data_IF_616690525506
#
_entry.id   IF_616690525506
#
_cell.length_a   1.000
_cell.length_b   1.000
_cell.length_c   1.000
_cell.angle_alpha   90.00
_cell.angle_beta   90.00
_cell.angle_gamma   90.00
#
_symmetry.space_group_name_H-M   'P 1'
#
loop_
_entity.id
_entity.type
_entity.pdbx_description
1 polymer ?
#
# COMPACT_ATOMS: atom_id res chain seq x y z
N UNK A 1 8.51 -15.95 10.84
CA UNK A 1 7.66 -15.09 10.01
C UNK A 1 7.88 -15.39 8.68
N UNK A 2 6.61 -16.05 8.50
CA UNK A 2 6.11 -16.00 6.67
C UNK A 2 6.18 -14.77 6.10
N UNK A 3 7.01 -14.77 5.30
CA UNK A 3 7.09 -13.41 4.03
C UNK A 3 6.37 -13.66 3.45
N UNK A 4 5.52 -12.61 2.37
CA UNK A 4 4.74 -12.65 1.62
C UNK A 4 5.46 -11.56 0.51
N UNK A 5 5.31 -12.12 -0.66
CA UNK A 5 5.82 -10.97 -1.77
C UNK A 5 4.87 -10.84 -2.51
N UNK A 6 4.92 -9.08 -2.79
CA UNK A 6 3.62 -8.26 -3.05
C UNK A 6 4.42 -7.89 -4.58
N UNK A 7 3.17 -7.70 -5.58
CA UNK A 7 3.73 -7.12 -7.35
C UNK A 7 3.24 -6.29 -7.46
N UNK A 8 3.51 -5.11 -7.17
CA UNK A 8 2.98 -3.57 -7.45
C UNK A 8 2.31 -3.46 -8.72
N UNK A 9 1.45 -2.71 -9.30
CA UNK A 9 0.48 -2.38 -10.64
C UNK A 9 1.59 -1.85 -11.47
N UNK A 10 2.82 -1.20 -10.81
CA UNK A 10 4.06 -0.74 -12.10
C UNK A 10 5.04 -1.47 -11.97
N UNK A 11 4.82 -3.13 -11.79
CA UNK A 11 5.89 -3.79 -11.72
C UNK A 11 7.23 -4.33 -11.12
N UNK A 12 7.09 -3.31 -9.84
CA UNK A 12 7.86 -3.10 -8.60
C UNK A 12 7.29 -4.25 -7.57
N UNK A 13 8.24 -4.92 -6.84
CA UNK A 13 8.30 -5.82 -5.63
C UNK A 13 8.16 -5.54 -4.28
N UNK A 14 7.75 -6.11 -3.52
CA UNK A 14 7.96 -5.97 -1.93
C UNK A 14 7.83 -7.40 -1.39
N UNK A 15 9.16 -7.59 -0.93
CA UNK A 15 8.72 -8.69 0.18
C UNK A 15 8.67 -7.92 1.91
N UNK A 16 7.22 -8.49 2.67
CA UNK A 16 6.82 -7.95 3.60
C UNK A 16 6.57 -9.14 4.57
N UNK A 17 6.77 -9.04 6.02
CA UNK A 17 6.33 -9.70 7.22
C UNK A 17 4.97 -9.87 7.65
N UNK A 18 4.36 -8.72 7.46
CA UNK A 18 2.77 -8.24 7.77
C UNK A 18 2.27 -6.85 7.04
N UNK A 19 1.31 -6.42 7.28
CA UNK A 19 0.52 -5.29 6.73
C UNK A 19 1.46 -4.37 6.84
N UNK A 20 1.79 -4.32 8.29
CA UNK A 20 2.14 -2.50 8.65
C UNK A 20 3.86 -2.75 8.18
N UNK A 21 4.81 -3.47 8.09
CA UNK A 21 5.61 -4.22 6.67
C UNK A 21 6.12 -3.45 5.31
N UNK A 22 4.71 -3.93 5.20
CA UNK A 22 4.41 -3.29 3.98
C UNK A 22 4.23 -2.23 3.34
N UNK A 23 3.63 -1.30 4.33
CA UNK A 23 2.92 0.03 4.19
C UNK A 23 4.36 0.76 4.66
N UNK A 24 5.41 0.57 5.78
CA UNK A 24 6.12 1.15 5.94
C UNK A 24 7.25 0.74 4.46
N UNK A 25 7.46 -0.66 4.04
CA UNK A 25 8.39 0.01 2.63
C UNK A 25 7.55 -0.02 1.50
N UNK A 26 6.21 0.67 1.18
CA UNK A 26 6.08 1.33 0.14
C UNK A 26 5.74 2.49 0.45
N UNK A 27 5.70 3.11 1.66
CA UNK A 27 6.37 4.30 1.66
C UNK A 27 7.74 4.77 1.34
N UNK A 28 8.15 4.24 1.89
CA UNK A 28 9.61 4.68 2.33
C UNK A 28 10.63 4.38 0.75
N UNK A 29 9.54 3.64 -0.30
CA UNK A 29 10.15 3.27 -1.74
C UNK A 29 9.00 4.31 -2.93
N UNK A 30 8.38 5.08 -1.98
CA UNK A 30 7.57 5.98 -2.77
C UNK A 30 8.28 7.20 -3.04
N UNK A 31 7.41 7.86 -4.59
CA UNK A 31 7.98 8.86 -4.53
C UNK A 31 7.33 10.16 -3.78
N UNK A 32 6.27 9.53 -3.28
CA UNK A 32 5.39 10.92 -2.34
C UNK A 32 5.12 10.47 -1.23
N UNK A 33 5.12 11.37 -0.50
CA UNK A 33 5.10 11.26 1.51
C UNK A 33 6.10 10.14 1.91
N UNK A 34 7.42 10.35 1.52
CA UNK A 34 8.17 9.14 2.14
C UNK A 34 8.45 9.27 3.27
N UNK A 35 8.62 10.86 3.96
CA UNK A 35 9.11 11.36 4.98
C UNK A 35 8.15 11.56 6.27
N UNK A 36 6.92 10.89 5.59
CA UNK A 36 5.67 11.40 6.63
C UNK A 36 5.69 9.38 7.65
N UNK A 37 4.53 9.53 8.18
CA UNK A 37 4.54 8.67 9.17
C UNK A 37 3.59 7.01 8.16
N UNK A 38 3.63 6.28 8.61
CA UNK A 38 3.13 5.00 7.61
C UNK A 38 1.31 5.70 7.77
N UNK A 39 0.50 5.84 8.36
CA UNK A 39 -0.73 6.12 8.81
C UNK A 39 -0.85 7.42 7.81
N UNK A 40 0.09 8.53 7.91
CA UNK A 40 -0.50 9.81 7.14
C UNK A 40 -0.25 9.32 5.49
N UNK A 41 0.67 8.50 5.41
CA UNK A 41 0.81 7.91 3.86
C UNK A 41 -0.10 7.11 3.54
N UNK A 42 -0.94 6.43 4.49
CA UNK A 42 -2.05 5.85 3.89
C UNK A 42 -3.20 6.48 3.55
N UNK A 43 -3.50 7.52 4.27
CA UNK A 43 -4.58 8.69 4.10
C UNK A 43 -4.26 9.42 2.85
N UNK A 44 -2.83 9.80 2.48
CA UNK A 44 -2.36 10.65 1.36
C UNK A 44 -2.73 9.54 0.08
N UNK A 45 -2.20 8.73 0.61
CA UNK A 45 -2.08 7.71 -0.77
C UNK A 45 -3.57 7.22 -1.10
N UNK A 46 -4.63 7.04 -0.27
CA UNK A 46 -6.12 6.86 -0.67
C UNK A 46 -6.72 7.81 -1.35
N UNK A 47 -6.27 9.62 -0.73
CA UNK A 47 -6.96 10.54 -1.49
C UNK A 47 -6.40 10.66 -2.49
N UNK A 48 -4.71 10.31 -3.10
CA UNK A 48 -4.46 10.54 -4.62
C UNK A 48 -5.02 9.02 -5.63
N UNK A 49 -5.52 8.31 -4.95
CA UNK A 49 -5.89 6.75 -5.50
C UNK A 49 -7.54 7.13 -6.25
N UNK A 50 -8.28 7.70 -5.29
CA UNK A 50 -9.56 8.25 -5.50
C UNK A 50 -9.48 9.64 -6.38
N UNK A 51 -8.60 10.38 -6.55
CA UNK A 51 -8.82 11.42 -7.21
C UNK A 51 -8.18 10.75 -8.55
N UNK A 52 -7.37 9.69 -9.03
CA UNK A 52 -7.42 9.17 -10.22
C UNK A 52 -7.76 7.96 -10.81
N UNK A 53 -8.71 7.50 -9.15
CA UNK A 53 -9.39 6.21 -10.08
C UNK A 53 -11.22 5.89 -9.84
N UNK A 54 -11.13 7.01 -8.48
CA UNK A 54 -12.51 6.91 -8.28
C UNK A 54 -12.65 6.09 -6.68
N UNK A 55 -12.03 4.97 -7.29
CA UNK A 55 -12.22 4.12 -6.00
C UNK A 55 -11.56 4.68 -4.54
N UNK A 56 -12.19 4.10 -3.50
CA UNK A 56 -11.79 4.20 -2.21
C UNK A 56 -10.98 3.12 -1.54
N UNK A 57 -10.01 3.63 -0.86
CA UNK A 57 -9.13 2.43 -0.28
C UNK A 57 -9.37 2.98 1.61
N UNK A 58 -9.57 1.77 2.38
CA UNK A 58 -9.77 1.70 3.39
C UNK A 58 -8.25 2.30 4.13
N UNK A 59 -7.88 3.68 4.55
CA UNK A 59 -6.82 3.87 5.94
C UNK A 59 -6.68 3.34 7.23
N UNK A 60 -7.66 3.05 7.73
CA UNK A 60 -8.01 3.04 9.28
C UNK A 60 -7.01 1.66 9.39
N UNK A 61 -6.70 0.83 9.05
CA UNK A 61 -5.53 -0.23 9.29
C UNK A 61 -4.83 -0.48 8.02
N UNK A 62 -3.55 -0.75 8.33
CA UNK A 62 -2.83 -1.64 7.35
C UNK A 62 -3.06 -3.22 6.86
N UNK A 63 -4.08 -3.50 7.41
CA UNK A 63 -4.80 -4.41 6.81
C UNK A 63 -5.95 -4.61 5.87
N UNK A 64 -6.84 -3.58 6.33
CA UNK A 64 -7.83 -3.27 5.35
C UNK A 64 -7.16 -2.44 3.72
N UNK A 65 -5.96 -1.29 4.43
CA UNK A 65 -5.42 -1.08 3.32
C UNK A 65 -5.11 -2.08 2.32
N UNK A 66 -4.24 -3.08 3.09
CA UNK A 66 -3.66 -4.14 1.40
C UNK A 66 -4.58 -4.56 0.86
N UNK A 67 -5.93 -4.89 1.65
CA UNK A 67 -7.25 -6.06 0.99
C UNK A 67 -7.55 -4.89 0.28
N UNK A 68 -7.98 -3.95 0.60
CA UNK A 68 -8.10 -3.08 -0.54
C UNK A 68 -7.22 -2.77 -1.69
N UNK A 69 -5.98 -2.75 -1.80
CA UNK A 69 -4.92 -2.41 -2.83
C UNK A 69 -4.95 -3.80 -3.32
N UNK A 70 -5.28 -4.88 -3.05
CA UNK A 70 -5.52 -6.30 -3.51
C UNK A 70 -6.98 -6.20 -4.76
N UNK A 71 -7.64 -5.52 -3.62
CA UNK A 71 -9.39 -6.32 -4.71
C UNK A 71 -9.08 -5.05 -5.56
N UNK A 72 -8.81 -4.42 -5.51
CA UNK A 72 -8.51 -3.21 -6.85
C UNK A 72 -7.36 -3.34 -7.76
N UNK A 73 -6.52 -4.21 -7.33
CA UNK A 73 -5.55 -4.83 -8.72
C UNK A 73 -4.26 -4.10 -8.32
N UNK A 74 -4.56 -3.13 -7.58
CA UNK A 74 -3.13 -1.84 -7.43
C UNK A 74 -1.70 -2.93 -6.67
N UNK A 75 -2.01 -4.24 -5.53
CA UNK A 75 -0.92 -5.63 -5.55
C UNK A 75 -1.93 -6.51 -5.77
N UNK A 76 -0.81 -7.61 -6.36
CA UNK A 76 -1.25 -9.04 -6.38
C UNK A 76 -0.17 -10.02 -5.45
N UNK A 77 -0.64 -10.60 -4.68
CA UNK A 77 0.10 -11.52 -3.86
C UNK A 77 1.21 -12.78 -5.44
N UNK A 78 2.31 -13.20 -5.24
CA UNK A 78 3.19 -13.97 -5.95
C UNK A 78 3.17 -15.16 -4.92
#
# INVERSE_FOLDING_TARGET
>A
MNNRNYLLQDGGTITATCAADFVTKLRVGSRFDSECTDQEYMFNFADRYHDQTGNVIRADSPDNFIEDLMAFGYITVK
#
